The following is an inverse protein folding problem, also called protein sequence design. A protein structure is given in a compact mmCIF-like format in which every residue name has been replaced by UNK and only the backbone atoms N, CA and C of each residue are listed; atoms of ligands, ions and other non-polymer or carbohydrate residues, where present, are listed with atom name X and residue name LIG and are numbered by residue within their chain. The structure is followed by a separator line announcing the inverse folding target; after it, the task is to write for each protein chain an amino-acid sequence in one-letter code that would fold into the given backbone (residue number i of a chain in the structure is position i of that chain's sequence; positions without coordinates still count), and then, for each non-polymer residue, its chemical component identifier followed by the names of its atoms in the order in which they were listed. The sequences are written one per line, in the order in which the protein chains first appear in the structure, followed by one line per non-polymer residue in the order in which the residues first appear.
data_IF_174980021289
#
_entry.id   IF_174980021289
#
_cell.length_a   1.000
_cell.length_b   1.000
_cell.length_c   1.000
_cell.angle_alpha   90.00
_cell.angle_beta   90.00
_cell.angle_gamma   90.00
#
_symmetry.space_group_name_H-M   'P 1'
#
loop_
_entity.id
_entity.type
_entity.pdbx_description
1 polymer ?
#
# COMPACT_ATOMS: atom_id res chain seq x y z
N UNK A 1 -31.50 64.89 26.86
CA UNK A 1 -32.89 65.01 27.39
C UNK A 1 -33.77 63.68 26.74
N UNK A 2 -34.92 63.21 27.32
CA UNK A 2 -35.12 61.85 28.69
C UNK A 2 -35.89 61.31 27.95
N UNK A 3 -35.93 60.28 29.05
CA UNK A 3 -37.26 59.81 29.67
C UNK A 3 -37.59 57.97 29.43
N UNK A 4 -37.34 57.09 29.93
CA UNK A 4 -38.31 56.88 31.07
C UNK A 4 -39.27 56.09 30.49
N UNK A 5 -39.41 55.11 30.89
CA UNK A 5 -40.44 54.47 32.19
C UNK A 5 -41.09 52.86 31.61
N UNK A 6 -41.60 52.20 32.71
CA UNK A 6 -41.41 51.71 34.24
C UNK A 6 -42.09 49.88 33.35
N UNK A 7 -41.45 49.59 34.38
CA UNK A 7 -42.12 48.39 34.92
C UNK A 7 -43.84 48.18 35.43
N UNK A 8 -44.43 47.41 35.02
CA UNK A 8 -45.26 46.39 35.65
C UNK A 8 -45.64 44.53 36.08
N UNK A 9 -44.89 44.48 37.05
CA UNK A 9 -45.53 43.20 38.12
C UNK A 9 -46.78 42.98 37.75
N UNK A 10 -47.52 41.80 37.49
CA UNK A 10 -48.84 41.36 37.53
C UNK A 10 -48.37 39.58 37.95
N UNK A 11 -48.83 39.25 39.22
CA UNK A 11 -48.82 38.24 40.55
C UNK A 11 -49.85 37.35 39.73
N UNK A 12 -49.57 35.94 39.38
CA UNK A 12 -50.09 34.66 39.88
C UNK A 12 -51.53 34.39 40.07
N UNK A 13 -51.96 33.43 39.06
CA UNK A 13 -52.80 32.51 40.00
C UNK A 13 -52.41 30.76 39.32
N UNK A 14 -52.23 30.09 40.66
CA UNK A 14 -52.09 29.06 40.67
C UNK A 14 -53.73 28.14 40.53
N UNK A 15 -53.75 27.40 39.58
CA UNK A 15 -54.65 26.32 39.86
C UNK A 15 -54.29 24.62 39.47
N UNK A 16 -54.48 23.88 40.26
CA UNK A 16 -53.51 22.39 40.55
C UNK A 16 -55.21 21.89 39.85
N UNK A 17 -55.19 21.25 38.09
CA UNK A 17 -55.39 20.09 38.14
C UNK A 17 -54.76 18.43 38.00
N UNK A 18 -55.27 17.96 39.34
CA UNK A 18 -54.84 16.39 39.17
C UNK A 18 -55.33 15.90 37.77
N UNK A 19 -54.24 15.40 36.97
CA UNK A 19 -54.28 14.69 35.73
C UNK A 19 -53.61 13.40 36.07
N UNK A 20 -54.93 12.27 36.42
CA UNK A 20 -55.12 10.82 36.51
C UNK A 20 -54.36 10.30 35.58
N UNK A 21 -52.76 9.79 36.18
CA UNK A 21 -51.90 8.90 35.65
C UNK A 21 -52.42 7.56 34.83
N UNK A 22 -52.87 7.37 34.09
CA UNK A 22 -52.93 6.11 33.11
C UNK A 22 -51.84 5.14 33.28
N UNK A 23 -51.26 4.42 34.28
CA UNK A 23 -50.06 3.72 33.69
C UNK A 23 -50.62 2.35 32.50
N UNK A 24 -50.47 2.59 31.61
CA UNK A 24 -50.64 1.94 30.71
C UNK A 24 -49.43 0.79 30.71
N UNK A 25 -49.44 -0.18 31.36
CA UNK A 25 -48.55 -1.24 31.51
C UNK A 25 -48.50 -1.93 29.93
N UNK A 26 -47.84 -1.82 29.19
CA UNK A 26 -47.56 -2.29 27.62
C UNK A 26 -46.31 -3.53 28.32
N UNK A 27 -47.35 -4.85 27.75
CA UNK A 27 -46.32 -6.16 27.87
C UNK A 27 -45.53 -6.16 26.65
N UNK A 28 -44.33 -6.03 27.38
CA UNK A 28 -42.95 -6.10 26.59
C UNK A 28 -42.88 -7.77 26.14
N UNK A 29 -43.23 -8.12 25.54
CA UNK A 29 -42.94 -9.83 24.92
C UNK A 29 -41.52 -9.60 24.86
N UNK A 30 -40.62 -9.50 25.69
CA UNK A 30 -39.14 -9.69 25.14
C UNK A 30 -38.95 -11.07 24.04
N UNK A 31 -39.10 -10.59 22.89
CA UNK A 31 -38.44 -11.20 22.39
C UNK A 31 -37.01 -10.83 22.33
N UNK A 32 -36.20 -11.98 23.17
CA UNK A 32 -34.32 -12.25 23.05
C UNK A 32 -34.02 -12.01 21.82
N UNK A 33 -33.47 -10.81 21.50
CA UNK A 33 -33.42 -10.45 20.40
C UNK A 33 -31.89 -11.02 20.67
N UNK A 34 -31.21 -11.92 19.50
CA UNK A 34 -29.79 -12.60 19.90
C UNK A 34 -29.14 -11.42 19.10
N UNK A 35 -28.08 -11.23 19.86
CA UNK A 35 -27.19 -9.88 19.83
C UNK A 35 -26.63 -10.13 18.38
N UNK A 36 -27.27 -9.05 17.65
CA UNK A 36 -26.72 -8.94 16.35
C UNK A 36 -24.82 -8.55 16.78
N UNK A 37 -24.13 -9.60 16.06
CA UNK A 37 -23.10 -9.42 15.97
C UNK A 37 -22.64 -8.45 14.75
N UNK A 38 -22.08 -7.06 15.33
CA UNK A 38 -21.89 -5.52 14.35
C UNK A 38 -20.29 -6.19 14.05
N UNK A 39 -20.63 -4.82 13.00
CA UNK A 39 -19.07 -4.95 12.13
C UNK A 39 -17.73 -4.98 13.35
N UNK A 40 -18.40 -4.07 14.62
CA UNK A 40 -17.56 -3.73 16.03
C UNK A 40 -16.85 -5.17 17.01
N UNK A 41 -18.09 -6.41 16.48
CA UNK A 41 -17.43 -7.24 17.44
C UNK A 41 -16.69 -8.10 16.27
N UNK A 42 -16.88 -8.37 15.43
CA UNK A 42 -15.84 -9.11 14.58
C UNK A 42 -14.39 -8.54 14.19
N UNK A 43 -14.42 -6.87 14.24
CA UNK A 43 -12.86 -5.87 14.56
C UNK A 43 -12.02 -6.52 15.71
N UNK A 44 -12.74 -6.72 17.00
CA UNK A 44 -12.77 -7.06 17.88
C UNK A 44 -11.89 -8.70 18.35
N UNK A 45 -11.89 -9.21 17.11
CA UNK A 45 -11.42 -10.59 16.59
C UNK A 45 -9.84 -10.81 15.94
N UNK A 46 -9.60 -9.58 15.41
CA UNK A 46 -8.30 -9.77 14.77
C UNK A 46 -7.46 -8.95 16.04
N UNK A 47 -6.00 -9.52 16.30
CA UNK A 47 -5.21 -9.15 16.93
C UNK A 47 -4.31 -8.51 16.09
N UNK A 48 -4.91 -7.14 16.94
CA UNK A 48 -3.74 -5.45 16.48
C UNK A 48 -2.61 -5.87 16.87
N UNK A 49 -1.67 -5.35 15.58
CA UNK A 49 -0.36 -4.89 15.81
C UNK A 49 0.00 -3.97 16.88
N UNK A 50 0.84 -4.62 17.91
CA UNK A 50 1.39 -3.57 18.75
C UNK A 50 2.42 -2.22 17.41
N UNK A 51 2.91 -1.50 18.37
CA UNK A 51 3.88 -0.17 17.43
C UNK A 51 4.97 -0.92 17.31
N UNK A 52 5.48 -1.44 18.01
CA UNK A 52 6.74 -2.43 17.87
C UNK A 52 6.51 -3.42 16.77
N UNK A 53 5.56 -4.21 16.98
CA UNK A 53 5.01 -5.13 15.65
C UNK A 53 5.04 -4.55 14.80
N UNK A 54 4.43 -3.35 14.19
CA UNK A 54 4.50 -3.00 13.44
C UNK A 54 6.32 -2.28 12.61
N UNK A 55 6.33 -1.79 13.23
CA UNK A 55 7.79 -1.29 13.25
C UNK A 55 8.69 -2.56 12.73
N UNK A 56 8.76 -4.02 13.47
CA UNK A 56 9.76 -4.84 13.93
C UNK A 56 9.43 -5.32 11.85
N UNK A 57 8.01 -5.05 11.56
CA UNK A 57 7.19 -5.17 10.01
C UNK A 57 7.40 -4.62 9.08
N UNK A 58 8.22 -3.19 9.04
CA UNK A 58 8.12 -2.48 7.71
C UNK A 58 9.99 -2.56 7.75
N UNK A 59 9.74 -1.52 6.36
CA UNK A 59 11.29 -1.93 6.04
C UNK A 59 11.99 -0.10 6.06
N UNK A 60 12.29 -0.10 6.94
CA UNK A 60 12.92 1.74 6.75
C UNK A 60 14.22 1.93 5.49
N UNK A 61 13.74 2.74 4.51
CA UNK A 61 14.81 2.56 3.24
C UNK A 61 15.14 3.83 3.77
N UNK A 62 16.36 3.87 3.59
CA UNK A 62 17.51 5.76 4.23
C UNK A 62 17.42 6.37 2.81
N UNK A 63 17.01 7.34 3.41
CA UNK A 63 17.03 8.40 2.20
C UNK A 63 18.21 9.09 1.68
N UNK A 64 19.35 8.66 0.92
CA UNK A 64 20.26 9.53 0.45
C UNK A 64 20.00 10.78 -0.55
N UNK A 65 20.22 11.80 -0.02
CA UNK A 65 20.07 13.35 -0.30
C UNK A 65 20.68 13.40 -1.45
N UNK A 66 20.72 13.86 -2.85
CA UNK A 66 21.68 14.77 -3.41
C UNK A 66 22.57 15.48 -3.01
N UNK A 67 22.44 16.17 -1.99
CA UNK A 67 23.68 16.90 -1.58
C UNK A 67 24.79 15.79 -1.06
N UNK A 68 24.51 14.79 -0.57
CA UNK A 68 25.44 14.01 -0.31
C UNK A 68 25.79 12.50 -1.29
N UNK A 69 25.60 12.57 -2.50
CA UNK A 69 25.79 12.25 -3.46
C UNK A 69 27.75 12.15 -3.73
N UNK A 70 28.27 10.91 -3.36
CA UNK A 70 29.65 10.77 -4.01
C UNK A 70 29.96 10.50 -5.35
N UNK A 71 30.92 11.05 -6.03
CA UNK A 71 31.41 10.61 -7.64
C UNK A 71 31.33 8.94 -6.99
N UNK A 72 31.78 8.05 -8.14
CA UNK A 72 31.12 6.54 -8.12
C UNK A 72 30.15 5.83 -7.85
N UNK A 73 28.68 6.81 -7.12
CA UNK A 73 27.52 6.23 -6.98
C UNK A 73 26.93 5.70 -8.66
N UNK A 74 26.60 4.30 -8.04
CA UNK A 74 25.83 3.60 -9.37
C UNK A 74 24.12 3.59 -9.13
N UNK A 75 23.94 3.82 -11.12
CA UNK A 75 22.70 3.68 -10.92
C UNK A 75 22.37 2.87 -12.20
N UNK A 76 21.58 1.92 -11.47
CA UNK A 76 20.68 1.12 -13.19
C UNK A 76 20.13 1.98 -14.03
N UNK A 77 20.17 1.97 -15.14
CA UNK A 77 19.40 2.24 -16.33
C UNK A 77 18.00 1.47 -16.66
N UNK A 78 16.83 1.75 -16.03
CA UNK A 78 15.61 0.38 -16.04
C UNK A 78 14.86 0.61 -17.46
N UNK A 79 14.91 1.62 -18.14
CA UNK A 79 13.77 1.89 -19.49
C UNK A 79 15.09 2.21 -20.63
N UNK A 80 15.15 2.70 -22.11
CA UNK A 80 15.90 2.94 -23.22
C UNK A 80 15.14 4.22 -23.42
N UNK A 81 14.42 4.39 -23.04
CA UNK A 81 13.95 5.85 -22.75
C UNK A 81 14.84 6.80 -21.92
N UNK A 82 15.44 6.57 -21.17
CA UNK A 82 16.48 6.91 -20.28
C UNK A 82 17.37 8.36 -21.36
N UNK A 83 17.97 7.29 -22.56
CA UNK A 83 18.41 8.91 -23.33
C UNK A 83 17.69 10.04 -23.55
N UNK A 84 16.37 9.57 -23.87
CA UNK A 84 15.82 11.16 -24.06
C UNK A 84 15.76 12.24 -22.84
N UNK A 85 16.09 12.15 -21.38
CA UNK A 85 16.24 12.76 -20.41
C UNK A 85 18.21 13.29 -20.58
N UNK A 86 18.83 12.60 -21.26
CA UNK A 86 20.14 13.24 -21.28
C UNK A 86 20.66 14.37 -22.47
N UNK A 87 20.86 15.66 -21.97
CA UNK A 87 21.36 16.30 -22.95
C UNK A 87 22.26 15.99 -24.21
N UNK A 88 21.95 16.08 -25.27
CA UNK A 88 22.60 16.62 -26.72
C UNK A 88 24.29 16.52 -26.34
N UNK A 89 24.82 15.49 -27.37
CA UNK A 89 26.27 15.04 -26.77
C UNK A 89 27.20 14.69 -28.17
N UNK A 90 27.95 15.26 -28.70
CA UNK A 90 28.92 14.68 -29.96
C UNK A 90 29.61 13.53 -29.29
N UNK A 91 29.45 12.93 -28.47
CA UNK A 91 30.30 11.84 -27.80
C UNK A 91 29.21 10.74 -28.25
N UNK A 92 27.96 10.89 -28.43
CA UNK A 92 27.22 9.25 -28.71
C UNK A 92 26.45 9.88 -29.75
N UNK A 93 25.59 8.22 -30.48
CA UNK A 93 24.52 8.66 -31.14
C UNK A 93 23.27 8.54 -30.55
N UNK A 94 22.56 9.35 -30.24
CA UNK A 94 21.14 8.92 -29.25
C UNK A 94 20.28 8.11 -29.76
N UNK A 95 20.04 7.86 -31.46
CA UNK A 95 19.03 7.12 -31.79
C UNK A 95 19.58 5.39 -31.74
N UNK A 96 21.20 5.33 -31.39
CA UNK A 96 21.92 4.27 -31.33
C UNK A 96 21.69 3.30 -30.32
N UNK A 97 21.38 4.75 -29.46
CA UNK A 97 22.02 4.57 -28.24
C UNK A 97 21.26 3.50 -27.27
N UNK A 98 21.62 2.10 -26.23
CA UNK A 98 20.65 1.25 -25.92
C UNK A 98 21.40 1.36 -24.46
N UNK A 99 20.36 1.95 -23.37
CA UNK A 99 21.27 2.11 -22.00
C UNK A 99 20.47 1.40 -21.05
N UNK A 100 19.55 0.48 -21.33
CA UNK A 100 18.41 -0.38 -20.88
C UNK A 100 19.45 -1.03 -20.09
N UNK A 101 19.57 -1.88 -18.59
CA UNK A 101 20.03 -3.08 -18.06
C UNK A 101 21.51 -2.49 -17.69
N UNK A 102 21.96 -1.21 -18.04
CA UNK A 102 23.38 -0.61 -17.70
C UNK A 102 23.16 0.22 -17.07
N UNK A 103 24.96 0.15 -16.41
CA UNK A 103 24.98 0.63 -14.85
C UNK A 103 25.45 2.50 -15.41
N UNK A 104 25.05 3.19 -14.70
CA UNK A 104 26.08 4.75 -14.84
C UNK A 104 26.59 5.00 -13.68
N UNK A 105 27.26 5.74 -13.54
CA UNK A 105 28.61 6.32 -12.41
C UNK A 105 28.57 7.73 -12.20
N UNK A 106 27.43 8.08 -11.14
CA UNK A 106 27.63 9.04 -10.83
C UNK A 106 29.44 10.10 -10.92
N UNK A 107 29.27 11.02 -11.99
CA UNK A 107 30.88 11.63 -11.52
C UNK A 107 30.94 13.27 -11.36
N UNK A 108 29.64 13.68 -10.63
CA UNK A 108 29.71 14.61 -10.23
C UNK A 108 28.18 15.94 -10.76
N UNK A 109 28.29 16.90 -10.20
CA UNK A 109 28.08 17.94 -11.39
C UNK A 109 28.01 19.46 -11.65
N UNK A 110 27.46 20.01 -12.15
CA UNK A 110 28.20 21.41 -12.32
C UNK A 110 26.72 22.41 -12.61
N UNK A 111 27.45 23.64 -12.40
CA UNK A 111 26.10 24.82 -12.40
C UNK A 111 26.17 25.21 -13.97
N UNK A 112 24.62 24.90 -14.64
CA UNK A 112 24.76 25.65 -15.59
C UNK A 112 23.73 26.68 -16.21
N UNK A 113 23.74 27.64 -16.47
CA UNK A 113 23.13 28.98 -17.21
C UNK A 113 21.99 28.75 -17.90
N UNK A 114 20.62 28.68 -17.11
CA UNK A 114 19.42 29.06 -18.21
C UNK A 114 18.78 30.71 -18.33
N UNK A 115 18.06 30.58 -18.75
CA UNK A 115 17.36 31.66 -19.58
C UNK A 115 17.09 32.80 -18.58
N UNK A 116 16.54 32.69 -17.11
CA UNK A 116 16.44 33.21 -16.33
C UNK A 116 17.83 33.94 -15.58
N UNK A 117 19.17 33.47 -15.82
CA UNK A 117 20.10 33.89 -14.87
C UNK A 117 19.88 33.12 -13.81
N UNK A 118 19.34 31.98 -13.48
CA UNK A 118 19.63 31.28 -11.95
C UNK A 118 20.54 30.13 -12.42
N UNK A 119 21.08 29.12 -11.68
CA UNK A 119 22.38 28.52 -11.82
C UNK A 119 21.44 27.29 -11.54
N UNK A 120 21.73 26.53 -12.46
CA UNK A 120 20.67 24.70 -12.22
C UNK A 120 21.52 24.31 -12.43
N UNK A 121 21.34 22.83 -11.35
CA UNK A 121 22.02 21.76 -11.45
C UNK A 121 22.41 21.04 -12.91
N UNK A 122 23.41 20.87 -13.31
CA UNK A 122 23.45 19.46 -14.18
C UNK A 122 23.92 18.24 -14.31
N UNK A 123 23.75 16.82 -13.80
CA UNK A 123 24.34 15.87 -13.26
C UNK A 123 24.98 15.10 -14.35
N UNK A 124 26.14 14.91 -13.71
CA UNK A 124 27.37 13.81 -15.02
C UNK A 124 27.22 12.43 -14.54
N UNK A 125 26.70 11.75 -15.63
CA UNK A 125 27.07 10.61 -15.83
C UNK A 125 28.29 9.93 -16.49
N UNK A 126 28.65 8.78 -15.62
CA UNK A 126 29.45 7.85 -16.87
C UNK A 126 28.88 6.22 -16.97
N UNK A 127 29.55 5.86 -17.99
CA UNK A 127 29.54 4.33 -18.28
C UNK A 127 30.98 3.70 -18.39
N UNK A 128 32.09 4.75 -18.38
CA UNK A 128 33.04 4.72 -18.52
C UNK A 128 33.68 4.82 -19.59
N UNK A 129 33.07 4.96 -20.73
CA UNK A 129 33.13 5.38 -22.43
C UNK A 129 32.35 6.79 -23.01
N UNK A 130 31.31 7.04 -22.33
CA UNK A 130 30.74 8.15 -22.52
C UNK A 130 30.25 8.86 -21.65
N UNK A 131 29.80 10.45 -21.61
CA UNK A 131 29.68 10.75 -20.70
C UNK A 131 28.14 11.68 -20.66
N UNK A 132 27.08 11.54 -19.98
CA UNK A 132 25.77 11.60 -19.82
C UNK A 132 25.56 13.00 -18.85
N UNK A 133 24.61 13.89 -19.80
CA UNK A 133 24.58 14.97 -18.80
C UNK A 133 23.04 15.07 -18.51
N UNK A 134 22.18 15.02 -16.69
CA UNK A 134 21.02 15.00 -17.07
C UNK A 134 20.97 16.93 -16.21
N UNK A 135 19.88 17.53 -17.10
CA UNK A 135 19.69 18.82 -16.74
C UNK A 135 17.95 19.12 -15.70
N UNK A 136 18.96 19.50 -15.11
CA UNK A 136 17.55 19.28 -13.74
C UNK A 136 16.38 20.54 -13.84
N UNK A 137 17.04 21.24 -14.36
CA UNK A 137 16.11 22.73 -14.34
C UNK A 137 15.83 23.15 -12.89
N UNK A 138 16.81 22.67 -12.17
CA UNK A 138 16.73 23.48 -10.46
C UNK A 138 17.79 23.67 -10.17
N UNK A 139 17.48 24.93 -8.98
CA UNK A 139 18.89 25.40 -8.30
C UNK A 139 19.14 24.08 -7.32
N UNK A 140 20.03 24.44 -6.75
CA UNK A 140 20.79 22.92 -5.34
C UNK A 140 19.62 23.17 -4.32
N UNK A 141 19.36 24.04 -4.10
CA UNK A 141 17.99 24.42 -3.33
C UNK A 141 16.38 23.82 -3.32
N UNK A 142 16.60 24.22 -4.28
CA UNK A 142 15.03 23.19 -4.98
C UNK A 142 15.15 21.51 -5.52
N UNK A 143 16.36 21.24 -4.86
CA UNK A 143 16.32 19.62 -5.38
C UNK A 143 16.26 19.45 -4.00
N UNK A 144 14.83 18.57 -3.95
CA UNK A 144 14.64 18.08 -2.24
C UNK A 144 15.47 16.52 -1.97
N UNK A 145 15.61 16.11 -1.02
CA UNK A 145 16.58 14.99 -0.16
C UNK A 145 15.73 14.03 -1.18
N UNK A 146 14.54 13.67 -1.18
CA UNK A 146 14.06 12.27 -2.15
C UNK A 146 13.55 12.52 -3.89
N UNK A 147 14.66 13.32 -4.03
CA UNK A 147 15.30 13.69 -5.37
C UNK A 147 15.66 12.42 -6.35
N UNK A 148 14.51 11.84 -7.40
CA UNK A 148 14.84 10.80 -7.80
C UNK A 148 15.16 11.25 -9.42
N UNK A 149 16.07 10.99 -10.41
CA UNK A 149 16.28 11.57 -11.88
C UNK A 149 15.13 9.90 -12.71
N UNK A 150 14.50 10.14 -13.34
CA UNK A 150 13.90 9.30 -14.15
C UNK A 150 14.69 8.50 -14.65
N UNK A 151 14.34 7.16 -14.34
CA UNK A 151 14.61 5.88 -15.29
C UNK A 151 15.74 4.80 -14.45
N UNK A 152 16.54 6.26 -13.75
CA UNK A 152 17.59 5.57 -13.10
C UNK A 152 17.06 5.05 -11.71
N UNK A 153 17.76 4.03 -10.79
CA UNK A 153 17.58 3.52 -9.78
C UNK A 153 18.46 3.13 -9.10
N UNK A 154 18.63 3.89 -7.99
CA UNK A 154 20.11 4.00 -7.15
C UNK A 154 20.36 2.70 -6.79
N UNK A 155 21.54 1.74 -7.16
CA UNK A 155 21.82 0.54 -6.88
C UNK A 155 22.31 0.65 -5.17
N UNK A 156 23.23 2.04 -4.72
CA UNK A 156 22.65 1.93 -3.30
C UNK A 156 21.56 1.29 -2.31
N UNK A 157 20.78 1.88 -2.40
CA UNK A 157 19.40 1.54 -2.52
C UNK A 157 18.73 0.03 -2.95
N UNK A 158 18.91 -0.11 -3.87
CA UNK A 158 19.03 -1.68 -3.80
C UNK A 158 20.01 -2.58 -3.10
N UNK A 159 20.87 -2.30 -3.26
CA UNK A 159 22.00 -3.11 -1.66
C UNK A 159 21.60 -3.22 -0.36
N UNK A 160 20.69 -2.17 -0.13
CA UNK A 160 20.75 -2.02 1.14
C UNK A 160 19.31 -2.92 1.11
N UNK A 161 18.70 -2.51 0.16
CA UNK A 161 16.86 -3.65 1.02
C UNK A 161 17.15 -5.03 0.33
N UNK A 162 18.86 -5.39 -0.28
CA UNK A 162 18.94 -6.78 -0.27
C UNK A 162 19.92 -7.68 0.87
N UNK A 163 20.96 -6.41 1.32
CA UNK A 163 21.23 -6.55 2.41
C UNK A 163 20.26 -6.98 3.81
N UNK A 164 19.08 -6.28 3.65
CA UNK A 164 18.30 -6.79 4.74
C UNK A 164 17.24 -7.35 4.67
N UNK A 165 17.03 -7.77 3.04
CA UNK A 165 16.03 -9.06 2.93
C UNK A 165 16.43 -10.53 2.36
N UNK A 166 17.28 -10.71 1.79
CA UNK A 166 18.09 -12.02 1.41
C UNK A 166 18.45 -12.60 2.57
N UNK A 167 18.31 -13.97 1.97
CA UNK A 167 18.47 -14.91 2.91
C UNK A 167 17.57 -14.85 3.83
N UNK A 168 16.59 -14.32 4.19
CA UNK A 168 15.21 -14.25 5.09
C UNK A 168 13.90 -14.80 4.72
N UNK A 169 13.83 -15.20 5.68
CA UNK A 169 12.23 -15.67 5.90
C UNK A 169 11.03 -14.69 5.74
N UNK A 170 10.02 -14.08 5.00
CA UNK A 170 9.06 -13.74 4.93
C UNK A 170 7.73 -14.14 4.72
N UNK A 171 6.35 -13.29 5.01
CA UNK A 171 5.16 -13.90 4.80
C UNK A 171 4.51 -13.45 3.57
N UNK A 172 4.57 -13.74 2.52
CA UNK A 172 4.06 -13.11 1.11
C UNK A 172 2.17 -12.44 1.51
N UNK A 173 2.36 -11.40 1.32
CA UNK A 173 0.80 -10.97 1.57
C UNK A 173 -0.25 -10.48 0.20
N UNK A 174 0.51 -11.09 -1.24
CA UNK A 174 -0.53 -10.81 -2.35
C UNK A 174 -0.60 -12.33 -3.15
N UNK A 175 -1.64 -12.68 -3.63
CA UNK A 175 -1.58 -14.04 -4.49
C UNK A 175 -1.14 -13.54 -6.07
N UNK A 176 -1.19 -12.19 -6.45
CA UNK A 176 0.08 -11.66 -7.80
C UNK A 176 1.39 -11.80 -7.68
N UNK A 177 1.58 -12.74 -7.96
CA UNK A 177 3.03 -12.96 -8.65
C UNK A 177 3.48 -13.24 -9.53
N UNK A 178 4.43 -12.96 -9.89
CA UNK A 178 5.40 -13.26 -11.26
C UNK A 178 6.02 -13.46 -11.24
N UNK A 179 6.57 -14.79 -12.39
CA UNK A 179 7.31 -15.76 -13.15
C UNK A 179 8.23 -14.85 -13.23
N UNK A 180 9.38 -16.17 -13.50
CA UNK A 180 10.99 -15.28 -14.63
C UNK A 180 11.09 -14.98 -15.41
N UNK A 181 9.82 -15.51 -16.35
CA UNK A 181 9.81 -14.45 -17.38
C UNK A 181 8.88 -12.96 -17.32
N UNK A 182 8.46 -12.49 -16.20
CA UNK A 182 8.59 -11.23 -15.49
C UNK A 182 6.50 -11.47 -16.01
N UNK A 183 6.01 -12.25 -16.40
CA UNK A 183 4.72 -12.90 -16.11
C UNK A 183 3.74 -12.97 -14.99
N UNK A 184 2.47 -12.37 -15.07
CA UNK A 184 1.67 -12.53 -14.22
C UNK A 184 1.68 -13.92 -13.92
N UNK A 185 1.40 -14.42 -12.40
CA UNK A 185 1.02 -15.66 -12.41
C UNK A 185 -0.06 -15.98 -10.75
N UNK A 186 -0.55 -16.77 -10.89
CA UNK A 186 -1.22 -17.06 -9.66
C UNK A 186 -0.58 -16.93 -8.25
N UNK A 187 -0.56 -16.83 -7.54
CA UNK A 187 0.32 -17.07 -6.46
C UNK A 187 -0.80 -17.54 -5.32
N UNK A 188 0.18 -17.54 -3.93
CA UNK A 188 -1.16 -18.16 -2.41
C UNK A 188 -0.42 -16.70 -1.67
N UNK A 189 -1.07 -16.31 -0.72
CA UNK A 189 -1.44 -15.70 0.62
C UNK A 189 -0.54 -16.17 1.51
N UNK A 190 -0.48 -15.11 2.05
CA UNK A 190 0.18 -15.29 3.92
C UNK A 190 0.73 -16.89 4.34
N UNK A 191 2.01 -17.32 2.85
CA UNK A 191 2.26 -18.18 3.13
C UNK A 191 4.27 -17.81 3.26
N UNK A 192 5.03 -18.88 3.68
CA UNK A 192 6.18 -18.58 3.98
C UNK A 192 6.95 -18.59 2.71
N UNK A 193 8.08 -17.55 2.63
CA UNK A 193 8.31 -17.37 1.46
C UNK A 193 10.42 -17.32 1.62
N UNK A 194 10.95 -17.88 1.12
CA UNK A 194 12.42 -17.73 1.49
C UNK A 194 12.93 -16.65 0.31
N UNK A 195 13.55 -15.31 1.46
CA UNK A 195 13.78 -14.49 0.11
C UNK A 195 14.96 -14.65 -0.51
N UNK A 196 15.37 -14.85 -1.98
CA UNK A 196 16.63 -15.22 -2.91
C UNK A 196 17.49 -14.43 -3.17
N UNK A 197 16.83 -13.36 -3.37
CA UNK A 197 17.75 -12.02 -4.02
C UNK A 197 17.14 -10.88 -3.80
N UNK A 198 17.53 -9.83 -4.29
CA UNK A 198 16.87 -8.15 -4.47
C UNK A 198 17.38 -7.17 -5.83
N UNK A 199 16.69 -7.35 -6.70
CA UNK A 199 17.49 -6.14 -7.74
C UNK A 199 16.39 -5.80 -8.43
N UNK A 200 17.40 -4.57 -9.32
CA UNK A 200 16.68 -3.39 -9.57
C UNK A 200 15.69 -3.85 -10.40
N UNK A 201 14.35 -3.03 -10.09
CA UNK A 201 13.34 -3.63 -10.92
C UNK A 201 13.12 -2.51 -12.86
N UNK A 202 11.87 -1.95 -12.68
CA UNK A 202 11.51 -1.18 -13.94
C UNK A 202 11.27 0.58 -13.56
N UNK A 203 11.14 1.35 -14.61
CA UNK A 203 11.24 2.58 -13.87
C UNK A 203 9.57 3.21 -13.03
N UNK A 204 8.68 1.82 -13.09
CA UNK A 204 7.43 2.37 -12.15
C UNK A 204 7.79 1.59 -10.95
N UNK A 205 8.18 0.09 -10.55
CA UNK A 205 8.66 -0.31 -9.80
C UNK A 205 10.35 -1.00 -9.55
N UNK A 206 10.74 0.12 -8.74
CA UNK A 206 12.63 0.30 -8.92
C UNK A 206 12.88 -0.74 -8.37
N UNK A 207 12.41 -1.91 -7.43
CA UNK A 207 12.89 -2.98 -6.74
C UNK A 207 12.17 -4.22 -7.59
N UNK A 208 12.85 -5.06 -7.59
CA UNK A 208 12.15 -6.37 -7.64
C UNK A 208 12.56 -7.39 -6.89
N UNK A 209 11.77 -7.84 -5.49
CA UNK A 209 12.15 -9.08 -4.66
C UNK A 209 11.73 -10.53 -5.78
N UNK A 210 13.08 -11.57 -5.63
CA UNK A 210 12.86 -13.06 -6.13
C UNK A 210 12.57 -13.43 -4.83
N UNK A 211 12.07 -14.72 -4.88
CA UNK A 211 11.42 -15.77 -3.96
C UNK A 211 11.49 -16.89 -3.71
N UNK A 212 11.75 -18.04 -3.31
CA UNK A 212 10.85 -19.33 -2.77
C UNK A 212 10.55 -19.71 -2.11
N UNK A 213 9.11 -19.92 -2.95
CA UNK A 213 7.82 -20.85 -1.78
C UNK A 213 8.64 -21.83 -1.23
N UNK A 214 8.47 -21.41 0.77
CA UNK A 214 9.26 -22.42 0.96
C UNK A 214 8.15 -24.14 1.36
N UNK A 215 7.48 -23.93 0.94
CA UNK A 215 6.24 -25.03 0.92
C UNK A 215 6.32 -25.85 -0.34
N UNK A 216 5.96 -25.48 -1.59
CA UNK A 216 5.47 -25.72 -2.93
C UNK A 216 7.95 -25.44 -3.37
N UNK A 217 8.47 -24.98 -3.01
CA UNK A 217 9.64 -24.58 -3.72
C UNK A 217 9.55 -24.13 -4.68
N UNK A 218 8.70 -23.28 -5.68
CA UNK A 218 7.82 -22.65 -6.45
C UNK A 218 9.00 -21.16 -6.42
N UNK A 219 9.33 -20.79 -7.46
CA UNK A 219 9.90 -19.47 -7.69
C UNK A 219 9.23 -18.60 -8.37
N UNK A 220 9.77 -17.59 -7.57
CA UNK A 220 8.53 -15.95 -7.98
C UNK A 220 9.23 -14.78 -7.54
N UNK A 221 8.40 -13.54 -8.23
CA UNK A 221 8.94 -12.59 -8.23
C UNK A 221 8.27 -11.16 -7.45
N UNK A 222 8.16 -10.26 -6.86
CA UNK A 222 7.17 -9.43 -6.53
C UNK A 222 8.35 -7.63 -7.28
N UNK A 223 7.29 -7.21 -7.48
CA UNK A 223 7.72 -5.71 -7.84
C UNK A 223 7.22 -4.41 -6.72
N UNK A 224 8.03 -4.15 -6.51
CA UNK A 224 7.85 -2.96 -5.12
C UNK A 224 8.34 -1.54 -5.25
N UNK A 225 7.79 -1.19 -4.18
CA UNK A 225 7.82 0.63 -4.52
C UNK A 225 8.76 1.20 -2.90
N UNK A 226 9.32 2.55 -3.32
CA UNK A 226 10.40 2.56 -2.19
C UNK A 226 9.74 3.60 -1.06
N UNK A 227 8.56 3.24 -0.85
CA UNK A 227 7.77 4.16 0.15
C UNK A 227 6.76 5.14 -0.15
N UNK A 228 5.99 6.01 0.65
CA UNK A 228 5.67 7.34 0.29
C UNK A 228 5.07 7.69 -1.05
N UNK A 229 4.93 6.82 -2.32
CA UNK A 229 4.50 7.13 -3.09
C UNK A 229 2.66 7.01 -3.44
N UNK A 230 2.27 7.44 -4.54
CA UNK A 230 0.83 7.28 -5.18
C UNK A 230 0.53 5.43 -5.17
N UNK A 231 1.60 4.82 -5.31
CA UNK A 231 1.21 3.29 -5.16
C UNK A 231 1.84 2.53 -3.76
N UNK A 232 1.20 2.90 -2.70
CA UNK A 232 0.93 2.59 -1.30
C UNK A 232 0.65 0.85 -1.62
N UNK A 233 0.24 -0.06 -2.02
CA UNK A 233 -0.07 -1.31 -1.98
C UNK A 233 0.69 -2.08 -2.78
N UNK A 234 1.78 -1.33 -2.91
CA UNK A 234 3.05 -2.20 -3.22
C UNK A 234 4.52 -1.59 -2.83
N UNK A 235 4.20 -1.02 -1.61
CA UNK A 235 5.34 -1.38 -0.62
C UNK A 235 5.96 -2.67 0.34
N UNK A 236 6.80 -2.29 0.82
CA UNK A 236 7.24 -3.83 1.51
C UNK A 236 6.06 -4.33 2.31
N UNK A 237 5.61 -3.31 3.35
CA UNK A 237 4.40 -3.88 4.15
C UNK A 237 3.15 -4.20 3.59
N UNK A 238 3.00 -3.97 2.33
CA UNK A 238 1.77 -4.17 1.50
C UNK A 238 1.48 -6.18 1.58
N UNK A 239 3.18 -6.15 0.56
CA UNK A 239 3.31 -7.38 -0.06
C UNK A 239 4.09 -8.46 0.92
N UNK A 240 5.18 -8.10 1.92
CA UNK A 240 5.14 -9.19 2.77
C UNK A 240 5.17 -8.35 4.05
N UNK A 241 5.08 -9.85 4.91
CA UNK A 241 5.55 -9.46 6.66
C UNK A 241 6.69 -10.41 7.19
N UNK A 242 7.51 -9.93 7.90
CA UNK A 242 8.34 -10.70 8.87
C UNK A 242 7.62 -11.85 10.02
N UNK A 243 6.39 -11.48 10.27
CA UNK A 243 5.82 -12.03 11.24
C UNK A 243 4.24 -12.68 10.49
N UNK A 244 4.39 -14.05 11.25
CA UNK A 244 2.93 -14.88 10.65
C UNK A 244 2.00 -14.14 10.69
N UNK A 245 1.43 -14.22 9.39
CA UNK A 245 -0.38 -13.45 9.35
C UNK A 245 -1.17 -14.45 9.86
N UNK A 246 -0.59 -15.59 9.72
CA UNK A 246 -2.10 -16.56 10.80
C UNK A 246 -2.15 -16.07 11.66
N UNK A 247 -1.02 -16.27 12.84
CA UNK A 247 -1.33 -15.41 14.33
C UNK A 247 -2.17 -14.57 14.51
N UNK A 248 -2.44 -13.80 13.92
CA UNK A 248 -3.22 -12.57 14.06
C UNK A 248 -4.63 -12.77 13.77
N UNK A 249 -5.27 -14.48 13.15
CA UNK A 249 -6.52 -14.47 12.66
C UNK A 249 -6.94 -15.93 14.04
N UNK A 250 -6.11 -15.95 15.08
CA UNK A 250 -7.05 -17.17 15.84
C UNK A 250 -7.72 -18.08 15.82
N UNK A 251 -9.03 -17.36 15.10
CA UNK A 251 -10.46 -17.98 15.44
C UNK A 251 -10.61 -18.29 13.51
N UNK A 252 -10.19 -18.03 13.03
CA UNK A 252 -10.40 -18.32 11.90
C UNK A 252 -10.21 -20.14 11.53
N UNK A 253 -11.06 -21.30 10.84
CA UNK A 253 -10.70 -22.53 11.25
C UNK A 253 -9.35 -22.52 9.90
N UNK A 254 -8.85 -23.80 10.18
CA UNK A 254 -7.94 -24.33 9.07
C UNK A 254 -8.32 -24.59 7.76
N UNK A 255 -9.23 -24.93 7.64
CA UNK A 255 -10.35 -25.32 6.40
C UNK A 255 -10.40 -24.03 5.56
N UNK A 256 -10.99 -22.90 6.30
CA UNK A 256 -11.23 -21.74 5.72
C UNK A 256 -10.13 -21.02 5.77
N UNK A 257 -9.30 -21.30 6.37
CA UNK A 257 -7.55 -20.45 6.18
C UNK A 257 -7.01 -20.79 5.35
N UNK A 258 -7.28 -22.25 4.32
CA UNK A 258 -6.73 -23.01 3.35
C UNK A 258 -7.10 -22.24 2.31
N UNK A 259 -8.75 -21.65 2.10
CA UNK A 259 -9.50 -21.32 1.10
C UNK A 259 -8.75 -19.88 0.97
N UNK A 260 -8.62 -19.04 2.32
CA UNK A 260 -7.51 -17.90 2.07
C UNK A 260 -6.58 -17.96 1.42
N UNK A 261 -5.67 -18.29 1.99
CA UNK A 261 -4.08 -19.23 1.25
C UNK A 261 -4.42 -19.27 -0.32
N UNK A 262 -5.32 -19.90 -0.70
CA UNK A 262 -5.46 -20.01 -2.43
C UNK A 262 -6.17 -19.08 -2.80
N UNK A 263 -6.79 -18.11 -2.45
CA UNK A 263 -7.69 -17.08 -2.81
C UNK A 263 -8.91 -17.53 -3.52
N UNK A 264 -9.77 -18.75 -2.45
CA UNK A 264 -10.90 -18.66 -2.81
C UNK A 264 -11.73 -18.79 -1.84
N UNK A 265 -13.23 -18.72 -2.10
CA UNK A 265 -14.63 -18.85 -0.98
C UNK A 265 -15.00 -19.83 -0.65
N UNK A 266 -15.85 -19.98 0.66
CA UNK A 266 -17.04 -21.50 0.61
C UNK A 266 -18.14 -20.61 1.47
N UNK A 267 -19.46 -20.74 1.19
CA UNK A 267 -20.12 -20.90 1.64
C UNK A 267 -19.87 -20.87 3.37
N UNK A 268 -20.50 -20.27 4.02
CA UNK A 268 -20.36 -19.79 5.63
C UNK A 268 -19.14 -18.83 5.80
N UNK A 269 -18.05 -18.67 5.14
CA UNK A 269 -17.28 -17.67 5.27
C UNK A 269 -17.87 -16.31 5.71
N UNK A 270 -17.27 -15.70 6.87
CA UNK A 270 -17.44 -14.27 7.25
C UNK A 270 -17.26 -13.49 5.84
N UNK A 271 -17.87 -11.83 6.13
CA UNK A 271 -17.36 -11.16 5.02
C UNK A 271 -15.63 -10.67 4.99
N UNK A 272 -15.25 -10.72 6.71
CA UNK A 272 -13.76 -10.76 6.78
C UNK A 272 -12.76 -11.57 6.29
N UNK A 273 -13.16 -12.82 6.58
CA UNK A 273 -12.80 -13.96 5.59
C UNK A 273 -12.65 -13.93 4.12
N UNK A 274 -13.65 -13.47 3.72
CA UNK A 274 -13.56 -13.12 1.88
C UNK A 274 -12.87 -12.17 1.88
N UNK A 275 -13.02 -10.62 2.63
CA UNK A 275 -11.81 -9.63 2.23
C UNK A 275 -10.36 -10.19 2.05
N UNK A 276 -9.99 -10.98 3.40
CA UNK A 276 -8.93 -12.06 3.81
C UNK A 276 -8.46 -12.62 2.47
N UNK A 277 -9.36 -13.21 1.85
CA UNK A 277 -9.25 -14.04 0.43
C UNK A 277 -9.21 -13.11 -0.84
N UNK A 278 -10.22 -12.36 -0.94
CA UNK A 278 -10.30 -11.89 -2.44
C UNK A 278 -10.00 -9.84 -2.62
N UNK A 279 -9.67 -9.82 -1.29
CA UNK A 279 -9.22 -8.45 -1.23
C UNK A 279 -10.87 -7.52 -1.28
N UNK A 280 -10.65 -6.40 -1.00
CA UNK A 280 -11.65 -4.92 -1.06
C UNK A 280 -12.52 -5.48 -1.90
N UNK A 281 -13.81 -5.75 -2.30
CA UNK A 281 -14.74 -5.91 -3.32
C UNK A 281 -14.85 -4.33 -4.33
N UNK A 282 -15.08 -4.15 -5.17
CA UNK A 282 -15.27 -2.86 -5.83
C UNK A 282 -16.00 -1.79 -5.60
N UNK A 283 -18.10 -2.69 -5.60
CA UNK A 283 -18.81 -2.24 -5.26
C UNK A 283 -19.25 -3.24 -4.84
N UNK A 284 -20.06 -2.64 -3.32
CA UNK A 284 -21.46 -3.37 -2.54
C UNK A 284 -22.80 -2.94 -2.47
N UNK A 285 -23.77 -4.05 -2.85
CA UNK A 285 -25.19 -3.28 -2.42
C UNK A 285 -25.48 -3.71 -1.29
N UNK A 286 -25.75 -3.12 -0.40
CA UNK A 286 -26.89 -3.24 0.71
C UNK A 286 -28.19 -3.27 0.60
N UNK A 287 -29.28 -4.00 1.11
CA UNK A 287 -30.85 -4.21 0.98
C UNK A 287 -30.85 -4.88 2.36
N UNK A 288 -31.32 -3.91 3.44
CA UNK A 288 -32.33 -4.39 4.64
C UNK A 288 -33.42 -4.84 4.07
N UNK A 289 -34.26 -5.80 4.98
CA UNK A 289 -35.13 -7.13 4.78
C UNK A 289 -35.12 -7.49 6.13
N UNK A 290 -36.82 -7.36 6.38
CA UNK A 290 -37.37 -7.50 7.50
C UNK A 290 -36.66 -9.00 7.90
N UNK A 291 -35.85 -9.69 7.57
CA UNK A 291 -35.10 -11.03 7.71
C UNK A 291 -33.79 -10.12 8.48
N UNK A 292 -33.10 -9.21 7.89
CA UNK A 292 -31.63 -9.22 8.04
C UNK A 292 -31.37 -8.58 6.89
N UNK A 293 -29.77 -8.35 6.76
CA UNK A 293 -29.65 -7.65 5.86
C UNK A 293 -28.64 -8.33 4.38
N UNK A 294 -29.06 -7.94 3.32
CA UNK A 294 -28.71 -8.60 2.14
C UNK A 294 -27.44 -7.95 1.33
N UNK A 295 -26.48 -8.53 1.43
CA UNK A 295 -25.46 -7.55 0.48
C UNK A 295 -25.08 -8.70 -0.40
N UNK A 296 -24.58 -7.82 -1.56
CA UNK A 296 -23.89 -7.89 -2.82
C UNK A 296 -22.60 -7.51 -3.35
N UNK A 297 -21.50 -8.02 -3.34
CA UNK A 297 -19.97 -7.96 -3.71
C UNK A 297 -19.97 -8.04 -5.08
N UNK A 298 -19.40 -7.56 -5.62
CA UNK A 298 -18.95 -7.50 -6.79
C UNK A 298 -17.40 -6.86 -7.11
N UNK A 299 -16.43 -7.73 -7.72
CA UNK A 299 -15.34 -7.67 -8.06
C UNK A 299 -14.85 -7.27 -9.31
N UNK A 300 -13.84 -6.66 -9.72
CA UNK A 300 -13.36 -6.27 -10.92
C UNK A 300 -13.06 -7.32 -11.90
N UNK A 301 -13.09 -8.43 -11.67
CA UNK A 301 -12.58 -9.68 -12.65
C UNK A 301 -14.34 -9.70 -12.64
N UNK A 302 -15.61 -9.71 -12.39
CA UNK A 302 -16.79 -9.97 -12.86
C UNK A 302 -17.65 -11.22 -11.38
N UNK A 303 -16.86 -11.31 -11.00
CA UNK A 303 -16.82 -11.93 -9.49
C UNK A 303 -18.21 -11.36 -8.86
N UNK A 304 -19.37 -12.05 -8.55
CA UNK A 304 -19.84 -11.12 -7.40
C UNK A 304 -19.95 -12.17 -6.25
N UNK A 305 -20.46 -11.83 -4.98
CA UNK A 305 -20.85 -13.11 -4.16
C UNK A 305 -21.92 -12.61 -2.90
N UNK A 306 -22.91 -12.83 -2.61
CA UNK A 306 -23.87 -13.00 -2.02
C UNK A 306 -23.48 -13.27 -0.43
N UNK A 307 -24.29 -12.08 0.32
CA UNK A 307 -24.45 -12.37 2.27
C UNK A 307 -25.53 -12.28 2.80
N UNK A 308 -25.77 -12.72 3.60
CA UNK A 308 -27.12 -12.90 4.29
C UNK A 308 -26.24 -12.36 6.10
N UNK A 309 -27.19 -11.25 6.33
CA UNK A 309 -26.34 -11.41 7.99
C UNK A 309 -24.45 -11.25 7.79
N UNK A 310 -23.79 -11.02 6.85
CA UNK A 310 -22.71 -10.84 7.41
C UNK A 310 -22.02 -12.50 6.53
N UNK A 311 -22.93 -13.41 6.46
CA UNK A 311 -22.40 -14.94 5.99
C UNK A 311 -22.01 -14.89 4.74
N UNK A 312 -20.97 -15.72 3.94
CA UNK A 312 -21.34 -15.67 2.50
C UNK A 312 -22.43 -17.32 2.35
N UNK A 313 -23.39 -16.93 1.60
CA UNK A 313 -24.01 -17.89 0.82
C UNK A 313 -24.00 -18.66 0.01
N UNK A 314 -23.00 -17.17 -1.57
CA UNK A 314 -23.11 -18.01 -2.77
C UNK A 314 -22.07 -16.91 -3.05
#
# INVERSE_FOLDING_TARGET
MPQSDRVMISKQIIFPTLATLMLLTSCFTGVEGTKKITQKDVDKVVKELTDEEVKANSLAVPVDSFANWQAGKRFYVSDDNAKLIFANSDSYNADTLHLKGRELTYSGYYLGSVLDNRATVNVKFTDGVNTYVYVTDKTVQEIRPDYTIPFLIDMDVVEYINRQLCGKDCYVKTSIWYGEDERMIAGRKYVKVHIDDVKPGNKVFPIKVLFTDVETSRKAMLWMTLGGTVLKNRSFDALFSFSDVRKRYPNITDEVWRCIVEGKTQPGMTKDEVRLSLGTPEHVNQRPTYSGVKEYWYYTDGRYFYFEDGILVK
#
